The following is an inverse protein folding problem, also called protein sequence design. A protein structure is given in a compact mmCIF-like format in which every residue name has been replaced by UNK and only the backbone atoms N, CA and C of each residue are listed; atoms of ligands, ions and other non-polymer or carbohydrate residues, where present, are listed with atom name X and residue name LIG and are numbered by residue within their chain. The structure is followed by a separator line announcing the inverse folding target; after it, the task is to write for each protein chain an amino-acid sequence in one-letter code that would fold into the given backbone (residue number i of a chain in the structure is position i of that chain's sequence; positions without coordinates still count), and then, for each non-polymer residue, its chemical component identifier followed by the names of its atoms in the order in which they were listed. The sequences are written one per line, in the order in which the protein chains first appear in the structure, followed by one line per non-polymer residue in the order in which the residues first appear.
data_IF_923286783204
#
_entry.id   IF_923286783204
#
_cell.length_a   1.000
_cell.length_b   1.000
_cell.length_c   1.000
_cell.angle_alpha   90.00
_cell.angle_beta   90.00
_cell.angle_gamma   90.00
#
_symmetry.space_group_name_H-M   'P 1'
#
loop_
_entity.id
_entity.type
_entity.pdbx_description
1 polymer ?
#
# COMPACT_ATOMS: atom_id res chain seq x y z
N UNK A 1 -12.01 2.39 7.39
CA UNK A 1 -11.77 3.68 9.05
C UNK A 1 -11.01 2.41 10.11
N UNK A 2 -10.29 3.16 11.06
CA UNK A 2 -9.39 2.97 11.84
C UNK A 2 -10.05 2.75 12.92
N UNK A 3 -10.02 1.57 14.09
CA UNK A 3 -10.77 1.99 15.28
C UNK A 3 -9.50 1.25 16.10
N UNK A 4 -8.83 1.98 17.20
CA UNK A 4 -8.31 1.52 17.77
C UNK A 4 -9.26 0.48 19.29
N UNK A 5 -8.89 -0.57 19.57
CA UNK A 5 -9.53 -1.72 20.56
C UNK A 5 -8.59 -1.34 21.82
N UNK A 6 -7.18 -1.74 21.59
CA UNK A 6 -6.50 -1.70 22.65
C UNK A 6 -5.20 -0.87 22.40
N UNK A 7 -4.04 -1.29 22.85
CA UNK A 7 -2.79 -0.54 22.61
C UNK A 7 -2.18 -1.24 21.81
N UNK A 8 -2.53 -2.51 22.05
CA UNK A 8 -1.69 -3.29 20.83
C UNK A 8 -2.90 -3.84 19.62
N UNK A 9 -3.78 -3.57 19.18
CA UNK A 9 -4.55 -3.73 18.37
C UNK A 9 -5.20 -2.54 17.93
N UNK A 10 -5.99 -2.77 16.73
CA UNK A 10 -6.08 -1.61 15.46
C UNK A 10 -7.73 -2.97 14.65
N UNK A 11 -8.79 -2.15 14.49
CA UNK A 11 -9.56 -2.63 13.85
C UNK A 11 -9.40 -1.62 12.63
N UNK A 12 -9.43 -2.42 11.58
CA UNK A 12 -9.50 -1.78 9.67
C UNK A 12 -10.98 -2.36 9.91
N UNK A 13 -11.73 -1.48 9.32
CA UNK A 13 -12.70 -1.84 8.51
C UNK A 13 -13.06 -1.32 6.65
N UNK A 14 -12.65 -1.88 6.23
CA UNK A 14 -12.81 -1.96 4.77
C UNK A 14 -14.17 -2.35 3.82
N UNK A 15 -14.03 -1.36 2.96
CA UNK A 15 -15.54 -1.04 1.74
C UNK A 15 -16.64 0.24 2.86
N UNK A 16 -17.48 0.14 2.42
CA UNK A 16 -18.58 1.06 2.40
C UNK A 16 -18.23 2.42 1.82
N UNK A 17 -18.83 2.44 0.52
CA UNK A 17 -19.62 3.73 -0.39
C UNK A 17 -20.91 3.24 0.63
N UNK A 18 -21.36 4.71 0.89
CA UNK A 18 -22.64 4.53 1.09
C UNK A 18 -23.81 4.13 0.07
N UNK A 19 -24.06 3.46 -0.54
CA UNK A 19 -24.89 2.64 -1.43
C UNK A 19 -24.62 1.39 -2.08
N UNK A 20 -23.90 0.76 -1.48
CA UNK A 20 -23.70 -0.68 -2.03
C UNK A 20 -23.10 -2.11 -1.15
N UNK A 21 -23.90 -3.36 -0.95
CA UNK A 21 -23.24 -4.29 -0.34
C UNK A 21 -21.77 -4.87 -1.33
N UNK A 22 -21.26 -5.40 -0.62
CA UNK A 22 -21.47 -6.00 0.53
C UNK A 22 -20.81 -5.64 2.19
N UNK A 23 -21.29 -6.18 3.43
CA UNK A 23 -20.50 -5.91 4.25
C UNK A 23 -19.66 -5.48 4.44
N UNK A 24 -19.37 -4.04 5.27
CA UNK A 24 -17.74 -3.90 5.51
C UNK A 24 -17.16 -5.05 5.93
N UNK A 25 -16.28 -5.45 5.69
CA UNK A 25 -15.43 -6.38 5.96
C UNK A 25 -14.25 -5.69 7.30
N UNK A 26 -13.68 -6.35 8.12
CA UNK A 26 -13.19 -6.19 9.43
C UNK A 26 -11.62 -6.69 9.09
N UNK A 27 -10.70 -5.93 9.28
CA UNK A 27 -9.41 -7.09 10.11
C UNK A 27 -8.63 -6.41 10.89
N UNK A 28 -8.52 -7.21 11.95
CA UNK A 28 -7.74 -6.93 13.34
C UNK A 28 -5.89 -7.05 12.81
N UNK A 29 -5.50 -5.95 13.17
CA UNK A 29 -4.42 -6.08 12.81
C UNK A 29 -3.82 -5.69 14.79
N UNK A 30 -2.91 -6.45 14.97
CA UNK A 30 -1.60 -6.26 15.74
C UNK A 30 -0.58 -5.42 15.73
N UNK A 31 -0.56 -4.17 17.00
CA UNK A 31 0.10 -3.28 16.99
C UNK A 31 2.02 -3.80 17.58
N UNK A 32 2.32 -4.04 16.46
CA UNK A 32 4.20 -4.29 17.09
C UNK A 32 5.18 -3.19 17.17
N UNK A 33 6.23 -3.40 16.82
CA UNK A 33 7.13 -2.61 16.60
C UNK A 33 7.53 -1.90 14.65
N UNK A 34 7.03 -3.14 13.85
CA UNK A 34 6.42 -2.18 12.59
C UNK A 34 6.19 -0.77 12.31
N UNK A 35 6.10 -0.44 11.29
CA UNK A 35 5.95 0.74 10.86
C UNK A 35 4.25 1.02 10.85
N UNK A 36 3.93 2.25 11.42
CA UNK A 36 2.41 2.07 12.23
C UNK A 36 1.23 2.06 11.47
N UNK A 37 0.25 1.18 11.11
CA UNK A 37 -0.81 0.66 10.19
C UNK A 37 -1.37 1.92 10.52
N UNK A 38 -1.53 2.67 11.47
CA UNK A 38 -2.42 3.95 11.47
C UNK A 38 -1.86 5.38 10.74
N UNK A 39 -1.00 5.30 10.39
CA UNK A 39 0.02 6.53 9.41
C UNK A 39 -0.58 7.07 8.45
N UNK A 40 -1.13 8.22 8.25
CA UNK A 40 -1.46 8.98 6.74
C UNK A 40 -1.43 8.08 5.90
N UNK A 41 -0.12 7.78 5.23
CA UNK A 41 0.12 7.30 3.88
C UNK A 41 -0.57 5.25 4.20
N UNK A 42 -0.36 4.95 4.81
CA UNK A 42 -1.52 3.77 4.93
C UNK A 42 -2.97 4.00 4.61
N UNK A 43 -3.89 4.68 5.07
CA UNK A 43 -5.20 5.47 4.73
C UNK A 43 -5.06 6.27 3.24
N UNK A 44 -3.97 6.32 2.95
CA UNK A 44 -3.95 7.13 1.52
C UNK A 44 -4.01 5.92 0.25
N UNK A 45 -3.10 4.35 1.02
CA UNK A 45 -2.56 3.55 0.11
C UNK A 45 -4.15 2.56 0.18
N UNK A 46 -4.74 2.84 1.57
CA UNK A 46 -6.42 1.67 1.72
C UNK A 46 -6.99 2.28 0.82
N UNK A 47 -7.31 4.02 0.69
CA UNK A 47 -8.19 4.39 -0.32
C UNK A 47 -8.06 4.15 -1.76
N UNK A 48 -6.54 4.44 -2.70
CA UNK A 48 -6.48 3.97 -3.75
C UNK A 48 -6.86 2.50 -3.95
N UNK A 49 -6.32 1.48 -3.11
CA UNK A 49 -6.38 -0.10 -2.95
C UNK A 49 -8.16 -0.36 -2.89
N UNK A 50 -8.89 0.41 -2.43
CA UNK A 50 -10.34 0.16 -2.36
C UNK A 50 -10.79 1.16 -3.63
N UNK A 51 -10.19 1.84 -4.38
CA UNK A 51 -10.43 2.94 -5.68
C UNK A 51 -10.31 1.27 -7.00
N UNK A 52 -8.96 1.16 -6.78
CA UNK A 52 -8.51 -0.23 -8.00
C UNK A 52 -9.40 -1.48 -7.91
N UNK A 53 -9.57 -1.87 -6.65
CA UNK A 53 -10.48 -3.20 -6.92
C UNK A 53 -12.03 -2.83 -7.01
N UNK A 54 -12.33 -1.65 -7.60
CA UNK A 54 -13.34 -1.17 -7.85
C UNK A 54 -13.78 -0.91 -8.92
N UNK A 55 -12.63 -0.58 -9.83
CA UNK A 55 -12.21 -0.30 -11.13
C UNK A 55 -11.99 -1.49 -12.11
N UNK A 56 -11.80 -2.89 -11.61
CA UNK A 56 -12.02 -4.02 -12.14
C UNK A 56 -11.25 -5.26 -11.32
N UNK A 57 -11.18 -6.40 -12.38
CA UNK A 57 -10.42 -7.82 -11.35
C UNK A 57 -8.75 -7.66 -11.15
N UNK A 58 -8.58 -7.44 -9.74
CA UNK A 58 -7.32 -7.43 -9.63
C UNK A 58 -6.90 -8.93 -9.04
N UNK A 59 -6.15 -9.93 -10.06
CA UNK A 59 -5.96 -11.28 -9.50
C UNK A 59 -4.38 -11.56 -8.33
N UNK A 60 -3.66 -10.95 -8.68
CA UNK A 60 -2.72 -10.44 -8.01
C UNK A 60 -1.88 -9.19 -8.06
N UNK A 61 -1.48 -9.50 -6.42
CA UNK A 61 -0.62 -8.19 -5.61
C UNK A 61 0.32 -8.78 -4.93
N UNK A 62 1.44 -7.58 -4.95
CA UNK A 62 2.50 -7.51 -4.24
C UNK A 62 2.73 -6.06 -3.43
N UNK A 63 2.70 -6.48 -1.98
CA UNK A 63 3.30 -5.11 -0.87
C UNK A 63 4.69 -5.26 0.07
N UNK A 64 5.53 -4.31 -0.96
CA UNK A 64 6.79 -4.18 -0.97
C UNK A 64 7.00 -3.40 0.08
N UNK A 65 7.40 -3.88 1.44
CA UNK A 65 7.24 -2.97 2.79
C UNK A 65 6.55 -3.25 3.82
N UNK A 66 6.03 -4.57 3.54
CA UNK A 66 4.53 -4.65 3.99
C UNK A 66 4.66 -4.36 5.73
N UNK A 67 5.59 -4.19 6.04
CA UNK A 67 5.66 -3.40 7.64
C UNK A 67 4.79 -4.62 8.47
N UNK A 68 3.59 -4.41 9.03
CA UNK A 68 2.49 -5.09 9.71
C UNK A 68 1.44 -6.05 9.31
N UNK A 69 1.54 -5.59 7.47
CA UNK A 69 0.92 -6.46 6.78
C UNK A 69 -0.39 -5.62 6.46
N UNK A 70 -0.65 -4.28 6.62
CA UNK A 70 -2.04 -4.00 6.50
C UNK A 70 -2.69 -3.69 5.20
N UNK A 71 -1.61 -3.53 3.89
CA UNK A 71 -1.92 -3.18 3.19
C UNK A 71 -2.32 -4.27 2.30
N UNK A 72 -1.55 -5.44 2.45
CA UNK A 72 -1.44 -6.96 1.59
C UNK A 72 -2.65 -7.62 2.28
N UNK A 73 -2.98 -7.41 4.07
CA UNK A 73 -4.18 -8.33 4.19
C UNK A 73 -5.06 -7.70 3.76
N UNK A 74 -5.58 -5.89 4.02
CA UNK A 74 -6.46 -5.80 3.30
C UNK A 74 -7.17 -6.25 1.83
N UNK A 75 -5.49 -6.06 1.14
CA UNK A 75 -6.11 -6.90 -0.30
C UNK A 75 -6.58 -8.21 -0.16
N UNK A 76 -6.40 -9.22 0.78
CA UNK A 76 -6.86 -10.36 0.70
C UNK A 76 -8.02 -10.55 1.35
N UNK A 77 -8.21 -9.48 2.24
CA UNK A 77 -9.40 -9.51 2.57
C UNK A 77 -10.66 -9.14 2.14
N UNK A 78 -10.12 -8.32 0.67
CA UNK A 78 -11.12 -7.21 -0.43
C UNK A 78 -11.33 -8.17 -1.57
N UNK A 79 -10.78 -9.19 -1.30
CA UNK A 79 -11.05 -10.89 -2.17
C UNK A 79 -9.93 -10.76 -3.36
N UNK A 80 -8.69 -10.28 -3.19
CA UNK A 80 -7.59 -10.74 -4.06
C UNK A 80 -6.57 -12.24 -3.46
N UNK A 81 -7.16 -12.49 -5.17
CA UNK A 81 -6.59 -14.10 -4.80
C UNK A 81 -5.30 -14.80 -4.38
N UNK A 82 -4.33 -13.52 -4.64
CA UNK A 82 -2.86 -13.81 -5.12
C UNK A 82 -2.20 -12.49 -4.50
N UNK A 83 -2.19 -12.87 -3.08
CA UNK A 83 -1.28 -11.48 -2.30
C UNK A 83 0.15 -11.70 -1.86
N UNK A 84 1.61 -11.24 -1.87
CA UNK A 84 2.09 -11.08 -1.73
C UNK A 84 2.52 -10.38 -0.85
N UNK A 85 3.58 -10.39 0.32
CA UNK A 85 3.79 -9.10 0.88
C UNK A 85 5.60 -9.54 1.33
N UNK A 86 6.00 -8.49 1.45
CA UNK A 86 7.54 -8.39 1.53
C UNK A 86 8.29 -7.43 2.04
N UNK A 87 9.24 -8.30 3.03
CA UNK A 87 10.07 -7.12 4.08
C UNK A 87 11.73 -7.23 4.20
N UNK A 88 12.11 -6.48 3.89
CA UNK A 88 13.76 -6.92 4.51
C UNK A 88 13.89 -7.15 5.95
N UNK A 89 12.66 -6.49 7.01
CA UNK A 89 12.78 -7.03 8.60
C UNK A 89 12.01 -8.11 8.95
N UNK A 90 13.00 -9.61 9.14
CA UNK A 90 12.43 -10.45 9.68
C UNK A 90 11.32 -10.00 11.14
N UNK A 91 11.18 -9.30 11.36
CA UNK A 91 10.29 -8.85 12.62
C UNK A 91 8.74 -8.51 11.84
N UNK A 92 8.81 -7.29 11.20
CA UNK A 92 7.78 -7.17 10.49
C UNK A 92 7.66 -8.24 9.60
N UNK A 93 8.19 -9.29 8.73
CA UNK A 93 7.04 -10.39 8.04
C UNK A 93 6.70 -11.52 9.34
N UNK A 94 7.35 -11.59 10.79
CA UNK A 94 7.01 -12.48 11.97
C UNK A 94 5.32 -11.73 11.40
N UNK A 95 5.13 -10.41 12.34
CA UNK A 95 4.25 -9.49 12.28
C UNK A 95 2.96 -9.73 12.04
N UNK A 96 3.41 -9.44 9.69
CA UNK A 96 2.25 -9.78 9.24
C UNK A 96 1.99 -11.36 8.75
N UNK A 97 2.78 -12.47 9.51
CA UNK A 97 2.27 -13.90 9.64
C UNK A 97 1.69 -13.71 10.57
N UNK A 98 1.92 -13.38 11.67
CA UNK A 98 1.02 -13.47 12.94
C UNK A 98 -0.61 -13.02 12.58
N UNK A 99 -0.66 -11.57 11.84
CA UNK A 99 -2.19 -11.10 12.02
C UNK A 99 -2.61 -11.68 10.26
N UNK A 100 -1.48 -12.07 9.56
CA UNK A 100 -2.21 -13.33 8.72
C UNK A 100 -2.83 -14.33 9.08
N UNK A 101 -2.49 -14.93 10.20
CA UNK A 101 -3.08 -15.92 10.80
C UNK A 101 -4.29 -16.09 11.97
N UNK A 102 -3.96 -14.86 12.23
CA UNK A 102 -5.16 -13.75 13.81
C UNK A 102 -6.31 -13.68 12.08
N UNK A 103 -6.20 -13.36 10.78
CA UNK A 103 -7.52 -13.18 10.04
C UNK A 103 -7.63 -14.34 9.14
N UNK A 104 -7.10 -15.08 8.90
CA UNK A 104 -7.61 -16.22 8.19
C UNK A 104 -6.95 -16.31 6.60
N UNK A 105 -6.10 -15.41 6.31
CA UNK A 105 -5.49 -14.97 5.83
C UNK A 105 -4.19 -15.42 4.86
N UNK A 106 -4.29 -16.83 5.41
CA UNK A 106 -2.68 -17.35 5.11
C UNK A 106 -3.01 -18.09 4.05
N UNK A 107 -3.92 -18.24 3.23
CA UNK A 107 -4.21 -18.76 2.09
C UNK A 107 -4.09 -17.69 0.85
N UNK A 108 -4.50 -17.08 0.90
CA UNK A 108 -4.54 -16.03 -0.21
C UNK A 108 -2.59 -15.01 -0.15
N UNK A 109 -2.62 -15.37 1.12
CA UNK A 109 -1.08 -14.32 1.62
C UNK A 109 0.17 -14.88 1.13
N UNK A 110 0.99 -15.06 1.06
CA UNK A 110 2.31 -15.64 0.88
C UNK A 110 3.32 -13.90 1.75
N UNK A 111 3.96 -14.49 2.75
CA UNK A 111 4.81 -13.90 2.88
C UNK A 111 6.18 -14.11 3.15
N UNK A 112 7.23 -13.31 2.47
CA UNK A 112 8.56 -13.22 2.45
C UNK A 112 9.39 -12.43 3.42
N UNK A 113 10.67 -12.61 3.42
CA UNK A 113 11.55 -11.88 3.91
C UNK A 113 12.43 -11.80 2.69
N UNK A 114 12.90 -10.51 2.34
CA UNK A 114 13.78 -9.74 1.00
C UNK A 114 12.89 -8.45 0.81
N UNK A 115 13.68 -8.04 -0.29
CA UNK A 115 13.38 -7.07 -1.28
C UNK A 115 13.07 -7.99 -2.54
N UNK A 116 12.34 -6.45 -3.45
CA UNK A 116 12.12 -6.56 -4.75
C UNK A 116 13.21 -7.91 -5.65
N UNK A 117 13.67 -8.07 -5.73
CA UNK A 117 14.96 -8.81 -6.47
C UNK A 117 14.45 -9.87 -6.08
N UNK A 118 14.14 -10.51 -4.87
CA UNK A 118 13.28 -11.91 -4.76
C UNK A 118 12.51 -12.53 -5.18
N UNK A 119 11.73 -11.58 -5.80
CA UNK A 119 10.02 -11.83 -6.80
C UNK A 119 10.60 -11.26 -8.42
N UNK A 120 10.54 -12.87 -8.87
CA UNK A 120 10.18 -12.91 -10.88
C UNK A 120 9.16 -12.62 -11.53
N UNK A 121 7.69 -13.01 -10.42
CA UNK A 121 6.69 -13.07 -11.33
C UNK A 121 6.33 -11.07 -11.20
N UNK A 122 5.46 -10.78 -12.39
CA UNK A 122 5.02 -9.36 -12.13
C UNK A 122 3.19 -9.86 -11.95
N UNK A 123 2.73 -8.83 -11.08
CA UNK A 123 1.60 -8.96 -10.78
C UNK A 123 0.46 -7.59 -11.13
N UNK A 124 -0.65 -7.72 -10.80
CA UNK A 124 -1.89 -6.38 -11.93
C UNK A 124 -1.47 -5.48 -10.93
N UNK A 125 -1.06 -5.32 -9.71
CA UNK A 125 -1.25 -4.51 -8.77
C UNK A 125 0.26 -4.63 -7.64
N UNK A 126 1.10 -3.26 -7.75
CA UNK A 126 1.89 -3.48 -6.85
C UNK A 126 2.03 -2.15 -6.14
N UNK A 127 2.08 -1.98 -4.62
CA UNK A 127 1.71 -1.59 -3.24
C UNK A 127 3.26 -1.14 -3.02
N UNK A 128 3.30 -0.32 -2.59
CA UNK A 128 4.81 0.24 -1.77
C UNK A 128 4.86 1.69 -1.28
N UNK A 129 4.49 1.42 0.08
CA UNK A 129 3.90 2.41 1.33
C UNK A 129 5.77 2.42 1.76
N UNK A 130 6.76 3.27 0.96
CA UNK A 130 8.00 3.69 1.55
C UNK A 130 8.63 4.67 1.64
N UNK A 131 9.41 5.12 2.03
CA UNK A 131 10.32 6.46 2.30
C UNK A 131 10.60 6.38 0.85
N UNK A 132 10.59 7.85 0.19
CA UNK A 132 10.76 8.08 -1.03
C UNK A 132 12.00 8.31 -1.53
N UNK A 133 13.57 8.13 -0.88
CA UNK A 133 14.44 7.58 -1.65
C UNK A 133 14.47 6.15 -1.39
N UNK A 134 14.23 5.56 -1.35
CA UNK A 134 13.96 3.98 -1.20
C UNK A 134 12.74 3.91 -2.87
N UNK A 135 11.77 5.22 -2.90
CA UNK A 135 11.06 4.76 -4.14
C UNK A 135 12.09 4.76 -5.15
N UNK A 136 13.24 5.81 -5.32
CA UNK A 136 13.75 6.55 -6.07
C UNK A 136 14.95 5.05 -6.39
N UNK A 137 15.37 4.95 -5.65
CA UNK A 137 16.18 3.54 -5.60
C UNK A 137 15.46 2.70 -6.45
N UNK A 138 14.47 1.83 -6.34
CA UNK A 138 13.60 0.74 -6.36
C UNK A 138 12.89 1.28 -7.29
N UNK A 139 12.22 2.17 -8.00
CA UNK A 139 11.96 2.86 -9.15
C UNK A 139 11.71 1.52 -10.32
N UNK A 140 12.92 1.71 -10.89
CA UNK A 140 12.80 0.77 -11.82
C UNK A 140 12.45 -1.18 -11.51
N UNK A 141 12.53 -1.60 -10.57
CA UNK A 141 12.76 -2.69 -9.60
C UNK A 141 11.00 -2.85 -9.62
N UNK A 142 10.20 -1.52 -8.87
CA UNK A 142 8.48 -2.02 -8.24
C UNK A 142 8.03 -1.71 -9.95
N UNK A 143 8.81 -1.05 -11.03
CA UNK A 143 7.92 -0.62 -12.21
C UNK A 143 8.35 -2.70 -12.25
N UNK A 144 8.99 -2.94 -12.81
CA UNK A 144 9.26 -4.63 -13.30
C UNK A 144 8.13 -5.55 -12.31
N UNK A 145 8.10 -5.25 -11.62
CA UNK A 145 6.92 -5.99 -10.86
C UNK A 145 5.44 -5.86 -11.05
N UNK A 146 5.52 -4.91 -11.86
CA UNK A 146 3.72 -4.69 -12.54
C UNK A 146 3.80 -5.15 -13.41
N UNK A 147 2.65 -5.79 -14.02
CA UNK A 147 2.69 -6.66 -15.64
C UNK A 147 2.01 -5.26 -16.42
N UNK A 148 2.47 -5.70 -17.32
CA UNK A 148 2.41 -5.00 -18.99
C UNK A 148 0.74 -3.56 -18.40
N UNK A 149 0.01 -4.37 -18.32
CA UNK A 149 -1.22 -3.74 -17.60
C UNK A 149 -1.59 -3.45 -16.46
N UNK A 150 -0.87 -3.69 -15.18
CA UNK A 150 -0.92 -3.59 -14.04
C UNK A 150 -0.34 -1.79 -13.81
N UNK A 151 -0.52 -1.90 -12.45
CA UNK A 151 -0.60 -0.65 -12.08
C UNK A 151 -0.13 -0.60 -10.56
N UNK A 152 0.47 0.84 -10.27
CA UNK A 152 1.51 0.67 -9.08
C UNK A 152 0.76 2.06 -7.97
N UNK A 153 0.47 2.07 -6.63
CA UNK A 153 0.00 2.42 -5.88
C UNK A 153 1.46 2.82 -4.64
N UNK A 154 1.73 3.44 -4.67
CA UNK A 154 2.88 4.78 -4.08
C UNK A 154 2.74 5.33 -2.91
N UNK A 155 3.47 5.60 -1.75
CA UNK A 155 3.01 6.50 -0.86
C UNK A 155 4.03 6.02 0.00
N UNK A 156 3.96 7.58 1.16
CA UNK A 156 5.47 6.86 2.11
C UNK A 156 6.47 8.98 1.85
N UNK A 157 5.52 9.44 0.84
CA UNK A 157 6.43 10.92 0.43
C UNK A 157 5.48 11.88 0.43
N UNK A 158 6.09 13.54 0.41
CA UNK A 158 5.24 14.12 1.04
C UNK A 158 5.29 15.06 -0.42
N UNK A 159 4.32 16.27 -0.43
CA UNK A 159 4.09 17.03 -1.99
C UNK A 159 5.35 17.67 -2.71
N UNK A 160 6.22 18.10 -1.71
CA UNK A 160 7.37 18.62 -2.20
C UNK A 160 8.48 17.46 -2.78
N UNK A 161 8.31 16.36 -2.71
CA UNK A 161 9.39 14.98 -3.24
C UNK A 161 8.22 14.79 -4.73
N UNK A 162 7.36 14.97 -4.84
CA UNK A 162 6.68 14.64 -5.96
C UNK A 162 7.18 15.10 -7.17
N UNK A 163 7.71 16.15 -7.61
CA UNK A 163 8.51 16.79 -8.57
C UNK A 163 9.04 15.11 -9.07
N UNK A 164 10.41 15.32 -8.20
CA UNK A 164 12.01 14.12 -8.61
C UNK A 164 10.91 12.88 -8.96
N UNK A 165 10.01 11.92 -7.76
CA UNK A 165 9.57 11.17 -8.34
C UNK A 165 9.22 11.08 -9.50
N UNK A 166 7.92 12.00 -9.39
CA UNK A 166 7.15 11.93 -11.00
C UNK A 166 7.69 11.81 -12.79
N UNK A 167 8.75 12.59 -12.33
CA UNK A 167 10.33 12.63 -13.52
C UNK A 167 10.32 11.41 -13.41
N UNK A 168 10.91 10.31 -12.38
CA UNK A 168 11.40 9.35 -12.39
C UNK A 168 10.40 8.27 -13.06
N UNK A 169 9.13 8.08 -12.09
CA UNK A 169 8.20 7.33 -13.39
C UNK A 169 7.52 7.74 -14.59
N UNK A 170 7.65 8.71 -15.01
CA UNK A 170 7.40 9.09 -16.00
C UNK A 170 8.48 8.52 -17.23
N UNK A 171 9.77 8.76 -16.76
CA UNK A 171 10.66 8.06 -17.43
C UNK A 171 10.63 6.85 -17.40
N UNK A 172 9.80 5.89 -16.94
CA UNK A 172 9.69 4.51 -17.08
C UNK A 172 8.25 4.08 -17.40
N UNK A 173 7.89 4.96 -18.24
CA UNK A 173 6.19 4.88 -18.76
C UNK A 173 5.05 4.76 -17.69
N UNK A 174 5.17 5.35 -16.98
CA UNK A 174 4.28 5.61 -15.85
C UNK A 174 3.55 6.94 -15.95
N UNK A 175 2.31 7.07 -15.73
CA UNK A 175 1.31 7.89 -15.54
C UNK A 175 0.67 8.37 -14.49
N UNK A 176 0.33 9.28 -14.09
CA UNK A 176 -0.13 9.16 -12.35
C UNK A 176 -1.61 9.53 -13.17
N UNK A 177 -2.35 8.50 -12.84
CA UNK A 177 -3.64 7.79 -12.92
C UNK A 177 -5.05 8.38 -11.62
N UNK A 178 -4.11 9.01 -10.49
CA UNK A 178 -4.72 8.81 -9.04
C UNK A 178 -4.18 9.79 -8.48
N UNK A 179 -3.99 10.97 -7.65
CA UNK A 179 -3.40 11.55 -6.65
C UNK A 179 -4.51 11.72 -5.24
N UNK A 180 -4.24 11.23 -4.06
CA UNK A 180 -4.78 11.64 -3.06
C UNK A 180 -4.00 12.03 -1.95
N UNK A 181 -4.19 12.91 -0.85
CA UNK A 181 -3.68 13.92 -0.01
C UNK A 181 -4.56 13.88 1.35
N UNK A 182 -3.15 14.18 2.19
CA UNK A 182 -3.36 14.35 3.35
C UNK A 182 -2.51 15.37 4.03
N UNK A 183 -3.64 16.29 4.40
CA UNK A 183 -2.15 17.30 5.25
C UNK A 183 -2.23 17.09 6.83
N UNK A 184 -0.91 17.67 7.41
CA UNK A 184 -0.46 17.41 8.35
C UNK A 184 -0.22 19.08 8.57
N UNK A 185 -1.14 20.05 9.48
CA UNK A 185 -1.20 20.61 9.96
C UNK A 185 -1.29 20.30 12.05
N UNK A 186 -0.27 21.03 12.44
CA UNK A 186 -0.10 20.74 14.17
C UNK A 186 -0.37 22.04 13.98
N UNK A 187 -1.23 22.53 15.24
CA UNK A 187 -1.60 23.97 15.96
C UNK A 187 -0.75 24.68 16.78
N UNK A 188 0.35 23.87 17.06
CA UNK A 188 1.75 24.80 17.99
C UNK A 188 2.66 24.60 16.74
N UNK A 189 2.73 23.86 15.61
CA UNK A 189 3.86 24.14 14.78
C UNK A 189 3.44 25.36 13.71
N UNK A 190 4.60 26.13 13.37
CA UNK A 190 4.63 27.23 12.28
C UNK A 190 4.08 26.72 10.78
N UNK A 191 3.77 27.29 10.59
CA UNK A 191 3.26 27.25 8.56
C UNK A 191 4.14 26.29 8.21
N UNK A 192 5.43 27.00 8.02
CA UNK A 192 6.06 26.48 6.83
C UNK A 192 6.69 25.05 7.60
N UNK A 193 6.21 24.53 8.85
CA UNK A 193 6.57 23.14 8.83
C UNK A 193 5.07 22.11 8.40
N UNK A 194 4.20 22.99 8.57
CA UNK A 194 3.20 22.31 7.76
C UNK A 194 3.47 21.23 6.21
N UNK A 195 3.07 20.10 5.84
CA UNK A 195 3.45 19.13 5.17
C UNK A 195 2.24 18.34 4.36
N UNK A 196 2.34 18.05 3.50
CA UNK A 196 0.79 16.99 3.01
C UNK A 196 1.65 15.80 2.15
N UNK A 197 1.24 14.73 3.12
CA UNK A 197 1.28 13.29 2.77
C UNK A 197 0.71 13.47 1.57
N UNK A 198 1.09 12.24 0.53
CA UNK A 198 0.78 12.04 -0.99
C UNK A 198 0.58 10.60 -1.05
N UNK A 199 -0.19 9.99 -1.73
CA UNK A 199 0.00 8.41 -2.79
C UNK A 199 -0.49 9.17 -3.89
N UNK A 200 0.09 8.45 -4.83
CA UNK A 200 0.05 8.29 -6.28
C UNK A 200 -1.11 6.47 -6.54
N UNK A 201 -2.03 6.78 -7.49
CA UNK A 201 -1.79 5.24 -8.16
C UNK A 201 -1.69 5.93 -10.18
N UNK A 202 -0.67 4.75 -10.24
CA UNK A 202 -0.06 4.66 -11.36
C UNK A 202 -0.35 3.77 -12.48
N UNK A 203 -0.36 4.49 -13.55
CA UNK A 203 -1.05 3.42 -14.77
C UNK A 203 -0.05 3.57 -15.87
N UNK A 204 0.05 2.44 -17.01
CA UNK A 204 0.86 2.44 -18.12
C UNK A 204 0.11 3.20 -19.19
N UNK A 205 0.63 4.64 -19.75
CA UNK A 205 -0.02 5.10 -20.89
C UNK A 205 -0.27 3.16 -22.11
N UNK A 206 -1.25 2.80 -22.33
CA UNK A 206 -1.36 2.34 -23.71
C UNK A 206 -0.97 3.41 -24.50
N UNK A 207 0.18 2.14 -25.25
CA UNK A 207 0.59 3.27 -26.41
C UNK A 207 -0.54 2.90 -27.66
N UNK A 208 -1.03 3.53 -27.84
CA UNK A 208 -1.71 3.95 -29.12
C UNK A 208 -1.43 3.57 -29.98
#
# INVERSE_FOLDING_TARGET
MFQRLSPHLIQVTLGGSRQALPPPKVLNIRLGRAFPPTHPTSRLCLELLGEALSGGPVRSLVDVGCGAGVLGLAAATLGVPRVVALDISGRAVRETLENARENGLTKPLRVAQGSTECVKTAFDLVLANLPWEIQLDKAGELSRLAAPAGALILSGFRDHQEGLLGENYRRLGWSLSRRVVKDFRHPDLPPDLSFTWVAWALTRGLEV
#
